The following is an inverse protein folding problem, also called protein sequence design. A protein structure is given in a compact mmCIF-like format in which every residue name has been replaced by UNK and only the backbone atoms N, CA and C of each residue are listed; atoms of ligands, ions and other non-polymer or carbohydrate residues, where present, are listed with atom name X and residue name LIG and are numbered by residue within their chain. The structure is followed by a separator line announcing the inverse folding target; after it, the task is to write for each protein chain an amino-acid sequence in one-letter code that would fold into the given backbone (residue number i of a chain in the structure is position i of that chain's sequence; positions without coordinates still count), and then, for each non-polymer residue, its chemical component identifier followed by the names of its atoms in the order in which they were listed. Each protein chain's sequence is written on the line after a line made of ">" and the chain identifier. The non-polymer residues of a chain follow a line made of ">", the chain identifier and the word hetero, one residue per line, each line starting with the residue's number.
data_IF_059427193362
#
_entry.id   IF_059427193362
#
_cell.length_a   1.000
_cell.length_b   1.000
_cell.length_c   1.000
_cell.angle_alpha   90.00
_cell.angle_beta   90.00
_cell.angle_gamma   90.00
#
_symmetry.space_group_name_H-M   'P 1'
#
loop_
_entity.id
_entity.type
_entity.pdbx_description
1 polymer ?
#
# COMPACT_ATOMS: atom_id res chain seq x y z
N UNK A 1 13.00 -21.00 -11.18
CA UNK A 1 12.20 -21.84 -10.17
C UNK A 1 12.67 -22.35 -9.08
N UNK A 2 12.35 -21.15 -7.85
CA UNK A 2 13.28 -21.62 -6.40
C UNK A 2 12.06 -22.09 -5.64
N UNK A 3 12.19 -23.52 -5.58
CA UNK A 3 11.16 -23.86 -4.61
C UNK A 3 11.57 -24.00 -2.83
N UNK A 4 10.92 -23.42 -2.51
CA UNK A 4 10.76 -23.48 -1.02
C UNK A 4 10.63 -24.46 -0.39
N UNK A 5 11.13 -25.63 0.09
CA UNK A 5 11.12 -26.92 0.97
C UNK A 5 10.19 -26.25 2.48
N UNK A 6 8.92 -26.49 2.87
CA UNK A 6 7.99 -26.17 3.77
C UNK A 6 9.16 -26.94 4.98
N UNK A 7 9.91 -26.61 5.90
CA UNK A 7 10.23 -27.21 6.77
C UNK A 7 9.55 -27.73 8.01
N UNK A 8 9.00 -28.96 8.39
CA UNK A 8 7.88 -29.33 8.94
C UNK A 8 8.28 -28.43 10.61
N UNK A 9 6.97 -28.11 10.92
CA UNK A 9 6.84 -27.06 12.07
C UNK A 9 7.10 -28.16 13.63
N UNK A 10 8.07 -27.75 14.32
CA UNK A 10 8.39 -27.69 15.16
C UNK A 10 7.23 -28.27 16.45
N UNK A 11 7.20 -29.54 17.57
CA UNK A 11 5.86 -29.76 17.80
C UNK A 11 6.02 -28.98 19.22
N UNK A 12 5.32 -27.88 19.81
CA UNK A 12 5.21 -27.36 21.06
C UNK A 12 5.05 -28.44 22.17
N UNK A 13 5.97 -28.34 23.45
CA UNK A 13 6.02 -29.64 24.11
C UNK A 13 4.67 -28.97 25.12
N UNK A 14 3.68 -29.98 24.96
CA UNK A 14 2.70 -29.61 26.21
C UNK A 14 1.18 -29.57 25.66
N UNK A 15 1.13 -29.54 24.23
CA UNK A 15 -0.26 -29.65 23.59
C UNK A 15 -1.19 -30.41 24.20
N UNK A 16 -2.08 -30.10 24.52
CA UNK A 16 -3.34 -31.58 24.73
C UNK A 16 -3.37 -31.90 23.27
N UNK A 17 -4.15 -32.93 22.72
CA UNK A 17 -4.28 -33.59 21.39
C UNK A 17 -5.31 -32.41 21.09
N UNK A 18 -4.73 -31.58 19.83
CA UNK A 18 -5.65 -30.55 18.85
C UNK A 18 -6.78 -31.17 18.09
N UNK A 19 -7.95 -29.89 17.91
CA UNK A 19 -8.53 -30.26 17.23
C UNK A 19 -8.11 -30.37 15.85
N UNK A 20 -8.75 -31.05 14.73
CA UNK A 20 -7.72 -31.48 13.48
C UNK A 20 -7.61 -30.29 12.70
N UNK A 21 -6.71 -30.06 12.38
CA UNK A 21 -5.98 -28.39 11.99
C UNK A 21 -6.71 -28.27 10.63
N UNK A 22 -7.41 -26.71 11.10
CA UNK A 22 -8.19 -26.78 9.61
C UNK A 22 -7.89 -26.33 8.23
N UNK A 23 -7.91 -26.57 6.96
CA UNK A 23 -7.71 -27.14 5.83
C UNK A 23 -6.65 -25.86 5.35
N UNK A 24 -5.57 -25.91 4.93
CA UNK A 24 -4.77 -24.92 4.26
C UNK A 24 -5.75 -24.12 3.60
N UNK A 25 -5.35 -23.00 3.85
CA UNK A 25 -5.93 -21.74 2.38
C UNK A 25 -5.00 -21.40 1.44
N UNK A 26 -5.08 -21.23 0.41
CA UNK A 26 -4.35 -20.32 -1.17
C UNK A 26 -5.15 -19.76 -1.40
N UNK A 27 -3.64 -18.19 -1.84
CA UNK A 27 -4.32 -17.14 -2.35
C UNK A 27 -2.86 -17.25 -3.83
N UNK A 28 -3.63 -16.83 -4.91
CA UNK A 28 -2.62 -16.82 -6.02
C UNK A 28 -2.89 -15.08 -6.39
N UNK A 29 -1.79 -14.62 -6.79
CA UNK A 29 -1.89 -13.23 -7.04
C UNK A 29 -0.54 -13.70 -8.20
N UNK A 30 -1.19 -12.71 -9.21
CA UNK A 30 0.08 -12.13 -10.34
C UNK A 30 0.35 -10.92 -9.97
N UNK A 31 0.97 -9.89 -11.02
CA UNK A 31 1.71 -8.49 -11.25
C UNK A 31 2.37 -8.77 -12.84
N UNK A 32 2.22 -7.76 -13.35
CA UNK A 32 3.09 -7.36 -14.43
C UNK A 32 4.91 -7.14 -14.17
N UNK A 33 5.91 -7.49 -14.95
CA UNK A 33 7.02 -7.16 -14.21
C UNK A 33 6.89 -5.79 -14.92
N UNK A 34 8.24 -4.55 -13.24
CA UNK A 34 7.98 -3.65 -14.15
C UNK A 34 9.19 -3.62 -15.54
N UNK A 35 8.78 -2.74 -16.56
CA UNK A 35 9.36 -2.42 -17.74
C UNK A 35 10.64 -2.08 -17.56
N UNK A 36 12.00 -2.46 -18.07
CA UNK A 36 12.93 -2.06 -18.15
C UNK A 36 13.09 -0.37 -18.16
N UNK A 37 11.90 0.37 -19.26
CA UNK A 37 12.10 1.56 -19.60
C UNK A 37 10.71 1.31 -20.03
N UNK A 38 9.77 2.91 -19.85
CA UNK A 38 8.94 3.47 -20.75
C UNK A 38 8.77 4.66 -21.48
N UNK A 39 9.08 4.24 -22.67
CA UNK A 39 9.34 5.48 -23.82
C UNK A 39 8.00 6.79 -23.17
N UNK A 40 8.56 8.35 -22.90
CA UNK A 40 7.92 9.58 -22.63
C UNK A 40 7.87 9.17 -21.19
N UNK A 41 7.85 8.28 -20.39
CA UNK A 41 7.77 8.23 -18.75
C UNK A 41 8.34 9.77 -18.25
N UNK A 42 10.01 10.23 -18.39
CA UNK A 42 10.53 10.95 -18.15
C UNK A 42 10.12 12.34 -18.61
N UNK A 43 9.62 12.43 -19.84
CA UNK A 43 8.40 13.79 -20.12
C UNK A 43 7.06 13.98 -19.22
N UNK A 44 6.57 13.02 -18.57
CA UNK A 44 5.27 12.87 -17.76
C UNK A 44 5.15 13.44 -16.63
N UNK A 45 4.25 14.54 -16.38
CA UNK A 45 4.06 14.72 -14.97
C UNK A 45 3.95 13.62 -13.85
N UNK A 46 4.31 13.64 -12.17
CA UNK A 46 3.50 12.95 -11.36
C UNK A 46 2.16 12.49 -11.66
N UNK A 47 1.29 13.67 -11.95
CA UNK A 47 -0.15 13.33 -12.28
C UNK A 47 -0.20 12.64 -13.50
N UNK A 48 0.44 13.13 -14.20
CA UNK A 48 -0.11 11.97 -15.73
C UNK A 48 0.28 10.69 -15.32
N UNK A 49 1.32 10.21 -14.66
CA UNK A 49 1.96 8.82 -14.31
C UNK A 49 0.82 8.07 -14.02
N UNK A 50 0.68 9.23 -12.64
CA UNK A 50 -0.73 8.15 -11.69
C UNK A 50 -2.04 8.06 -12.61
N UNK A 51 -2.77 8.95 -13.37
CA UNK A 51 -3.87 9.26 -14.21
C UNK A 51 -3.50 7.63 -14.65
N UNK A 52 -2.54 7.82 -15.96
CA UNK A 52 -2.47 6.80 -16.90
C UNK A 52 -2.15 5.21 -15.91
N UNK A 53 -1.59 5.07 -14.69
CA UNK A 53 -1.71 3.65 -13.67
C UNK A 53 -3.23 3.53 -13.55
N UNK A 54 -4.50 4.81 -12.52
CA UNK A 54 -5.48 4.41 -12.50
C UNK A 54 -6.24 4.34 -13.85
N UNK A 55 -6.00 4.63 -15.37
CA UNK A 55 -6.47 4.56 -16.83
C UNK A 55 -6.26 2.82 -17.00
N UNK A 56 -4.98 2.45 -16.87
CA UNK A 56 -4.48 0.82 -17.07
C UNK A 56 -3.50 0.93 -18.08
N UNK A 57 -3.14 2.38 -18.32
CA UNK A 57 -2.07 2.19 -19.74
C UNK A 57 -0.73 2.14 -19.42
N UNK A 58 -0.40 2.23 -17.97
CA UNK A 58 0.58 2.45 -17.16
C UNK A 58 0.06 0.91 -16.23
N UNK A 59 1.19 0.10 -16.06
CA UNK A 59 1.28 -0.84 -14.85
C UNK A 59 1.01 -0.63 -13.54
N UNK A 60 0.38 -1.03 -12.66
CA UNK A 60 0.47 -0.65 -10.86
C UNK A 60 1.39 -1.05 -10.54
N UNK A 61 1.35 -0.52 -9.19
CA UNK A 61 2.71 -1.06 -8.25
C UNK A 61 2.50 -2.94 -8.22
N UNK A 62 3.51 -4.08 -8.08
CA UNK A 62 3.44 -5.11 -8.00
C UNK A 62 2.79 -5.78 -6.40
N UNK A 63 3.08 -4.92 -5.41
CA UNK A 63 2.96 -4.42 -4.08
C UNK A 63 0.84 -4.43 -3.79
N UNK A 64 0.51 -3.91 -5.02
CA UNK A 64 -0.96 -3.94 -5.04
C UNK A 64 -2.02 -4.95 -5.10
N UNK A 65 -1.09 -5.59 -5.95
CA UNK A 65 -1.55 -7.11 -6.35
C UNK A 65 -1.67 -8.10 -5.15
N UNK A 66 -0.36 -8.02 -4.32
CA UNK A 66 0.12 -8.97 -3.61
C UNK A 66 -0.76 -8.60 -2.31
N UNK A 67 -0.87 -7.56 -1.80
CA UNK A 67 -1.88 -6.67 -0.54
C UNK A 67 -3.23 -6.99 -0.70
N UNK A 68 -3.74 -6.40 -1.69
CA UNK A 68 -5.12 -6.44 -2.26
C UNK A 68 -5.71 -4.82 -2.12
N UNK A 69 -4.88 -4.06 -2.70
CA UNK A 69 -5.43 -2.47 -2.61
C UNK A 69 -5.12 -1.92 -4.03
N UNK A 70 -5.89 -1.00 -4.05
CA UNK A 70 -5.73 -0.08 -5.30
C UNK A 70 -5.98 0.89 -5.55
N UNK A 71 -5.02 1.86 -6.19
CA UNK A 71 -5.95 3.23 -6.85
C UNK A 71 -7.19 3.16 -7.17
N UNK A 72 -7.91 4.72 -6.85
CA UNK A 72 -9.04 4.76 -7.00
C UNK A 72 -9.42 6.28 -7.82
N UNK A 73 -8.84 6.76 -7.12
CA UNK A 73 -8.62 8.44 -7.51
C UNK A 73 -7.14 9.42 -7.37
N UNK A 74 -7.14 10.26 -8.43
CA UNK A 74 -6.17 11.37 -8.35
C UNK A 74 -6.30 12.67 -8.65
N UNK A 75 -5.87 13.04 -8.13
CA UNK A 75 -6.13 14.55 -8.10
C UNK A 75 -4.84 15.26 -7.73
N UNK A 76 -4.43 17.01 -7.92
CA UNK A 76 -3.74 17.67 -7.76
C UNK A 76 -3.32 17.56 -6.12
N UNK A 77 -2.32 17.17 -5.38
CA UNK A 77 -2.21 16.94 -4.18
C UNK A 77 -3.03 16.08 -3.48
N UNK A 78 -3.32 14.72 -4.58
CA UNK A 78 -4.08 14.06 -3.50
C UNK A 78 -4.31 12.90 -4.41
N UNK A 79 -4.60 11.26 -3.80
CA UNK A 79 -4.57 10.31 -4.37
C UNK A 79 -5.06 9.64 -3.11
N UNK A 80 -6.21 8.67 -3.52
CA UNK A 80 -6.80 7.68 -2.53
C UNK A 80 -7.03 6.38 -3.12
N UNK A 81 -6.38 5.30 -1.96
CA UNK A 81 -6.25 3.78 -2.38
C UNK A 81 -7.69 3.48 -1.68
N UNK A 82 -7.86 2.16 -2.09
CA UNK A 82 -8.86 0.95 -1.42
C UNK A 82 -8.10 -0.19 -1.08
N UNK A 83 -8.68 -0.62 -0.06
CA UNK A 83 -7.79 -1.59 0.45
C UNK A 83 -8.68 -2.53 0.96
N UNK A 84 -8.97 -4.17 0.67
CA UNK A 84 -9.42 -4.95 1.16
C UNK A 84 -8.76 -6.05 2.01
N UNK A 85 -9.50 -5.84 3.70
CA UNK A 85 -9.07 -6.80 4.30
C UNK A 85 -9.28 -8.08 4.18
N UNK A 86 -8.78 -9.02 4.90
CA UNK A 86 -8.41 -10.45 4.58
C UNK A 86 -8.23 -11.19 5.53
N UNK A 87 -8.40 -12.50 5.94
CA UNK A 87 -7.49 -13.74 6.55
C UNK A 87 -6.18 -13.83 6.43
N UNK A 88 -5.44 -13.32 5.10
CA UNK A 88 -4.41 -13.77 4.45
C UNK A 88 -3.41 -12.63 4.97
N UNK A 89 -4.07 -11.51 6.02
CA UNK A 89 -3.51 -10.61 6.35
C UNK A 89 -3.13 -10.28 7.61
N UNK A 90 -3.64 -11.45 8.70
CA UNK A 90 -3.99 -11.48 10.13
C UNK A 90 -2.26 -11.48 10.89
N UNK A 91 -2.10 -10.91 11.95
CA UNK A 91 -1.46 -10.92 12.72
C UNK A 91 -1.75 -12.03 13.98
N UNK A 92 -0.81 -12.31 14.74
CA UNK A 92 -0.69 -13.88 15.84
C UNK A 92 -2.45 -13.76 16.62
N UNK A 93 -2.85 -12.09 16.86
CA UNK A 93 -3.44 -11.76 17.88
C UNK A 93 -4.81 -11.87 16.56
N UNK A 94 -5.20 -12.23 15.71
CA UNK A 94 -6.25 -12.60 14.11
C UNK A 94 -6.65 -11.00 14.31
N UNK A 95 -6.09 -10.20 14.10
CA UNK A 95 -6.45 -8.86 13.60
C UNK A 95 -5.91 -8.80 12.38
N UNK A 96 -5.76 -7.60 11.42
CA UNK A 96 -5.21 -7.15 10.32
C UNK A 96 -3.72 -6.55 10.59
N UNK A 97 -2.80 -7.01 9.94
CA UNK A 97 -1.56 -6.53 10.57
C UNK A 97 -1.32 -4.99 10.09
N UNK A 98 -0.91 -4.58 10.97
CA UNK A 98 -0.59 -3.36 11.25
C UNK A 98 0.52 -2.84 9.96
N UNK A 99 1.27 -3.63 9.15
CA UNK A 99 1.79 -3.54 8.33
C UNK A 99 1.34 -3.42 6.83
N UNK A 100 0.16 -3.69 6.53
CA UNK A 100 -0.58 -3.83 5.72
C UNK A 100 -1.26 -1.77 5.92
N UNK A 101 -1.77 -1.86 7.02
CA UNK A 101 -2.50 -0.30 7.34
C UNK A 101 -1.41 0.86 6.58
N UNK A 102 0.18 0.37 7.27
CA UNK A 102 1.41 1.04 7.13
C UNK A 102 1.55 1.43 5.54
N UNK A 103 1.59 0.05 4.43
CA UNK A 103 1.73 -0.15 3.04
C UNK A 103 0.72 0.64 2.55
N UNK A 104 -1.12 0.42 2.58
CA UNK A 104 -1.72 1.91 2.28
C UNK A 104 -1.47 3.19 2.46
N UNK A 105 -0.87 2.95 3.60
CA UNK A 105 -1.12 5.04 3.75
C UNK A 105 0.23 5.30 3.35
N UNK A 106 1.54 4.36 3.32
CA UNK A 106 2.20 5.13 2.55
C UNK A 106 2.16 5.19 0.94
N UNK A 107 1.54 4.44 0.23
CA UNK A 107 1.01 4.65 -1.07
C UNK A 107 0.35 5.79 -1.41
N UNK A 108 -0.82 5.96 -0.53
CA UNK A 108 -1.29 7.49 -0.50
C UNK A 108 -0.84 8.64 -0.60
N UNK A 109 0.60 8.52 0.57
CA UNK A 109 1.05 9.20 0.85
C UNK A 109 2.39 9.94 -0.17
N UNK A 110 2.84 8.99 -0.56
CA UNK A 110 3.74 9.08 -2.07
C UNK A 110 2.92 9.64 -3.03
N UNK A 111 1.96 8.84 -3.50
CA UNK A 111 1.42 8.99 -4.56
C UNK A 111 0.73 10.71 -4.52
N UNK A 112 -0.04 10.97 -3.40
CA UNK A 112 0.16 12.19 -3.27
C UNK A 112 1.03 13.50 -3.52
N UNK A 113 1.88 13.48 -2.59
CA UNK A 113 3.60 13.85 -3.17
C UNK A 113 3.95 13.78 -4.95
N UNK A 114 3.62 12.64 -5.40
CA UNK A 114 3.95 12.10 -6.60
C UNK A 114 3.04 13.31 -7.73
N UNK A 115 1.82 13.13 -7.14
CA UNK A 115 0.67 14.46 -7.89
C UNK A 115 0.98 15.66 -8.47
N UNK A 116 2.15 16.22 -7.11
CA UNK A 116 2.46 17.84 -7.36
C UNK A 116 4.13 17.73 -8.33
N UNK A 117 5.03 17.10 -8.41
CA UNK A 117 5.99 16.76 -9.12
C UNK A 117 6.03 17.18 -10.35
N UNK A 118 6.82 17.75 -11.03
CA UNK A 118 7.07 18.17 -12.34
C UNK A 118 7.54 17.16 -13.25
N UNK A 119 8.09 16.53 -14.49
CA UNK A 119 8.47 15.54 -14.90
C UNK A 119 9.93 15.93 -14.86
N UNK A 120 10.40 14.87 -15.52
CA UNK A 120 11.87 14.65 -15.03
C UNK A 120 12.42 14.46 -13.03
N UNK A 121 11.18 14.41 -12.45
CA UNK A 121 11.35 14.35 -11.19
C UNK A 121 10.71 12.83 -10.56
N UNK A 122 11.37 12.54 -9.07
CA UNK A 122 10.64 11.18 -8.62
C UNK A 122 10.94 11.36 -7.19
N UNK A 123 10.65 10.65 -6.25
CA UNK A 123 10.61 10.66 -4.81
C UNK A 123 10.82 9.48 -3.97
N UNK A 124 11.27 9.70 -3.18
CA UNK A 124 11.74 8.27 -1.95
C UNK A 124 11.09 8.56 -0.74
N UNK A 125 10.38 7.83 -0.18
CA UNK A 125 9.89 7.85 1.61
C UNK A 125 11.00 7.76 2.12
N UNK A 126 11.45 8.68 3.21
CA UNK A 126 12.82 8.92 3.83
C UNK A 126 12.43 8.59 5.18
N UNK A 127 10.84 8.77 5.85
CA UNK A 127 10.07 8.87 7.35
C UNK A 127 8.53 8.65 6.99
N UNK A 128 8.11 8.01 7.43
CA UNK A 128 6.70 7.10 7.79
C UNK A 128 6.84 7.05 8.88
N UNK A 129 5.48 7.88 9.83
CA UNK A 129 4.88 8.15 10.63
C UNK A 129 3.80 7.36 10.93
N UNK A 130 3.15 6.48 11.60
CA UNK A 130 1.65 5.55 11.19
C UNK A 130 1.54 5.35 12.97
N UNK A 131 0.29 5.85 12.86
CA UNK A 131 -0.84 5.28 14.01
C UNK A 131 -2.11 4.50 13.71
N UNK A 132 -1.93 3.83 14.50
CA UNK A 132 -2.91 2.42 14.65
C UNK A 132 -4.20 3.26 15.61
N UNK A 133 -5.28 3.12 15.45
CA UNK A 133 -6.52 3.96 16.25
C UNK A 133 -7.63 2.76 16.60
N UNK A 134 -7.63 1.85 15.60
CA UNK A 134 -8.73 1.18 15.39
C UNK A 134 -8.09 -0.78 14.71
N UNK A 135 -8.29 -1.69 15.75
CA UNK A 135 -8.34 -2.87 14.85
C UNK A 135 -9.01 -3.07 13.92
N UNK A 136 -8.92 -3.65 12.96
CA UNK A 136 -9.41 -4.49 11.42
C UNK A 136 -9.38 -5.58 11.20
N UNK A 137 -10.18 -5.99 11.31
CA UNK A 137 -10.50 -7.81 11.25
C UNK A 137 -11.15 -8.14 9.71
N UNK A 138 -10.82 -9.53 9.98
CA UNK A 138 -10.57 -9.88 8.35
C UNK A 138 -12.27 -9.97 7.76
N UNK A 139 -13.17 -9.65 8.44
CA UNK A 139 -14.53 -9.17 7.71
C UNK A 139 -14.60 -7.83 8.11
N UNK A 140 -13.82 -7.09 8.06
CA UNK A 140 -14.28 -5.45 7.86
C UNK A 140 -14.23 -5.60 6.20
N UNK A 141 -15.53 -4.69 6.23
CA UNK A 141 -15.18 -4.32 4.34
C UNK A 141 -13.85 -2.81 4.12
N UNK A 142 -14.05 -2.91 2.70
CA UNK A 142 -12.83 -2.28 2.27
C UNK A 142 -12.53 -0.88 2.84
N UNK A 143 -11.61 -0.45 3.26
CA UNK A 143 -11.02 0.63 3.82
C UNK A 143 -10.19 1.49 2.49
N UNK A 144 -10.62 2.83 3.12
CA UNK A 144 -10.44 3.98 2.15
C UNK A 144 -9.58 4.67 2.45
N UNK A 145 -8.27 5.25 2.05
CA UNK A 145 -7.29 5.97 2.46
C UNK A 145 -6.95 6.90 1.30
N UNK A 146 -6.95 8.01 1.96
CA UNK A 146 -6.80 9.54 1.60
C UNK A 146 -5.63 9.71 2.25
N UNK A 147 -4.70 10.35 0.83
CA UNK A 147 -2.73 11.22 0.87
C UNK A 147 -3.33 12.57 0.19
N UNK A 148 -2.71 13.75 1.34
CA UNK A 148 -2.89 14.60 0.51
C UNK A 148 -1.73 15.84 0.98
N UNK A 149 -0.93 15.72 -0.32
CA UNK A 149 0.52 16.96 -0.14
C UNK A 149 -0.01 17.64 0.95
N UNK A 150 1.00 18.18 1.84
CA UNK A 150 0.82 19.27 2.53
C UNK A 150 2.07 20.53 2.14
N UNK A 151 3.09 19.46 1.67
CA UNK A 151 4.46 20.61 1.21
C UNK A 151 4.85 19.81 0.13
N UNK A 152 5.66 20.61 -1.45
CA UNK A 152 6.38 19.99 -2.41
C UNK A 152 7.42 21.27 -2.69
N UNK A 153 8.41 20.75 -1.87
CA UNK A 153 9.91 21.74 -2.28
C UNK A 153 10.66 20.83 -3.26
N UNK A 154 11.62 21.77 -3.57
CA UNK A 154 12.68 21.14 -4.41
C UNK A 154 13.25 19.89 -3.94
N UNK A 155 14.13 19.40 -3.01
CA UNK A 155 14.52 18.55 -2.24
C UNK A 155 13.95 17.74 -1.15
N UNK A 156 12.28 18.19 -0.51
CA UNK A 156 11.82 17.59 0.62
C UNK A 156 10.23 17.62 0.07
N UNK A 157 9.39 17.04 0.41
CA UNK A 157 7.92 17.12 0.53
C UNK A 157 7.74 16.58 2.00
N UNK A 158 6.55 17.09 1.72
CA UNK A 158 5.58 16.13 3.20
C UNK A 158 4.31 15.64 2.56
N UNK A 159 3.56 14.64 3.83
CA UNK A 159 2.25 14.71 3.41
C UNK A 159 1.28 14.16 4.92
N UNK A 160 0.19 14.18 4.41
CA UNK A 160 -0.85 13.31 5.71
C UNK A 160 -1.70 12.29 4.60
N UNK A 161 -2.24 11.58 5.65
CA UNK A 161 -2.76 10.55 5.53
C UNK A 161 -3.80 9.83 6.13
N UNK A 162 -5.34 9.74 5.74
CA UNK A 162 -6.26 8.93 6.50
C UNK A 162 -6.58 7.32 5.80
N UNK A 163 -6.80 6.56 6.84
CA UNK A 163 -7.65 5.53 6.40
C UNK A 163 -9.17 5.63 7.49
N UNK A 164 -10.13 5.35 6.37
CA UNK A 164 -11.22 5.26 6.90
C UNK A 164 -11.79 4.21 6.60
N UNK A 165 -12.99 3.27 7.50
CA UNK A 165 -14.03 2.66 7.23
C UNK A 165 -14.85 2.77 5.78
N UNK A 166 -14.87 2.05 4.58
CA UNK A 166 -15.98 2.42 3.92
C UNK A 166 -17.69 2.77 4.06
N UNK A 167 -17.99 1.91 5.44
CA UNK A 167 -18.77 1.48 5.44
C UNK A 167 -19.42 2.05 7.26
N UNK A 168 -18.36 2.51 7.80
CA UNK A 168 -18.64 2.96 8.64
C UNK A 168 -18.41 4.39 9.55
N UNK A 169 -17.61 5.01 8.20
CA UNK A 169 -16.72 6.48 8.33
C UNK A 169 -15.78 6.29 9.56
N UNK A 170 -15.29 5.59 10.49
CA UNK A 170 -14.32 5.75 11.72
C UNK A 170 -12.85 5.43 11.07
N UNK A 171 -12.46 6.39 11.45
CA UNK A 171 -10.63 6.37 11.00
C UNK A 171 -10.18 5.25 12.07
N UNK A 172 -9.64 4.41 11.25
CA UNK A 172 -8.62 2.93 11.54
C UNK A 172 -7.18 3.32 11.91
N UNK A 173 -6.47 4.31 10.59
CA UNK A 173 -5.16 4.80 11.01
C UNK A 173 -5.12 6.37 10.46
N UNK A 174 -4.17 7.27 10.64
CA UNK A 174 -3.76 8.27 10.23
C UNK A 174 -2.34 7.95 9.94
N UNK A 175 -1.64 8.95 9.36
CA UNK A 175 0.05 8.88 9.03
C UNK A 175 0.70 9.89 8.92
N UNK A 176 1.44 10.64 8.77
CA UNK A 176 2.32 11.68 7.99
C UNK A 176 3.78 11.31 7.55
N UNK A 177 4.38 11.89 6.58
CA UNK A 177 5.58 11.32 5.79
C UNK A 177 6.45 12.82 5.13
N UNK A 178 7.38 12.44 5.69
CA UNK A 178 8.83 13.14 4.23
C UNK A 178 9.09 12.02 3.39
N UNK A 179 9.07 12.84 2.63
CA UNK A 179 9.86 12.56 0.92
C UNK A 179 11.13 13.29 1.08
N UNK A 180 12.22 12.38 -0.02
CA UNK A 180 13.25 13.07 -0.35
C UNK A 180 12.91 13.64 -1.76
N UNK A 181 12.75 14.71 -2.47
CA UNK A 181 12.58 14.70 -3.99
C UNK A 181 13.48 14.71 -4.74
N UNK A 182 13.57 13.51 -5.74
CA UNK A 182 14.92 13.51 -6.97
C UNK A 182 14.48 13.53 -7.86
N UNK A 183 15.97 14.10 -9.19
CA UNK A 183 15.43 14.32 -10.13
C UNK A 183 16.27 13.01 -10.85
N UNK A 184 15.53 12.37 -12.12
CA UNK A 184 15.55 11.40 -12.64
C UNK A 184 16.81 12.26 -13.51
N UNK A 185 18.44 11.12 -14.24
CA UNK A 185 19.25 11.59 -14.58
C UNK A 185 19.23 10.55 -15.92
#
# INVERSE_FOLDING_TARGET
>A
MTTYETTARAAVPGATASAPAAPLRTRTHTWEPRPASVPGLAEMSGLEILRAALEGTLPAASMTSTLGFRLTEVGEGRAVFEGDPGDHLLNPMGTVHGGFLATLLDSALGSAVMTRLPAGTTYTTVQLGVHMIRPVLADTPALRCEGTALHVGRTTATAEARVIGTHDGKLYAHATTTCAVLRLT
#
